data_IF_244152796615
#
_entry.id   IF_244152796615
#
_cell.length_a   1.000
_cell.length_b   1.000
_cell.length_c   1.000
_cell.angle_alpha   90.00
_cell.angle_beta   90.00
_cell.angle_gamma   90.00
#
_symmetry.space_group_name_H-M   'P 1'
#
loop_
_entity.id
_entity.type
_entity.pdbx_description
1 polymer ?
#
# COMPACT_ATOMS: atom_id res chain seq x y z
N UNK A 1 5.14 3.40 4.88
CA UNK A 1 6.14 2.46 4.38
C UNK A 1 7.06 1.81 5.18
N UNK A 2 8.19 2.68 5.82
CA UNK A 2 8.47 2.23 7.33
C UNK A 2 8.05 0.99 7.95
N UNK A 3 6.60 0.97 8.56
CA UNK A 3 5.88 0.12 8.89
C UNK A 3 6.27 -1.47 8.07
N UNK A 4 5.25 -0.89 7.02
CA UNK A 4 5.46 -2.54 5.64
C UNK A 4 6.66 -3.08 5.65
N UNK A 5 7.93 -2.10 5.56
CA UNK A 5 9.13 -2.65 5.07
C UNK A 5 9.66 -3.72 6.31
N UNK A 6 9.10 -3.27 7.86
CA UNK A 6 9.40 -3.75 8.95
C UNK A 6 8.96 -5.34 9.46
N UNK A 7 7.44 -4.90 8.61
CA UNK A 7 6.29 -6.29 9.33
C UNK A 7 6.90 -7.32 8.10
N UNK A 8 7.45 -7.27 6.92
CA UNK A 8 7.58 -8.08 5.85
C UNK A 8 8.96 -8.67 6.29
N UNK A 9 10.09 -8.00 6.59
CA UNK A 9 11.33 -8.08 7.38
C UNK A 9 10.90 -9.43 8.88
N UNK A 10 10.14 -9.18 9.50
CA UNK A 10 9.58 -9.60 10.68
C UNK A 10 8.87 -11.04 10.12
N UNK A 11 8.19 -10.90 8.94
CA UNK A 11 7.53 -12.12 8.69
C UNK A 11 8.74 -13.23 7.98
N UNK A 12 9.98 -12.58 7.61
CA UNK A 12 10.88 -13.35 7.10
C UNK A 12 11.63 -13.89 8.06
N UNK A 13 12.22 -12.78 8.97
CA UNK A 13 12.52 -13.56 9.88
C UNK A 13 11.69 -14.82 11.08
N UNK A 14 10.71 -14.51 11.04
CA UNK A 14 9.70 -16.12 11.66
C UNK A 14 9.73 -17.32 10.51
N UNK A 15 10.30 -17.07 9.35
CA UNK A 15 10.08 -18.97 8.70
C UNK A 15 8.99 -18.48 7.99
N UNK A 16 8.64 -17.19 7.41
CA UNK A 16 7.12 -16.96 6.52
C UNK A 16 7.83 -17.31 4.62
N UNK A 17 7.40 -18.16 3.98
CA UNK A 17 7.31 -18.03 2.58
C UNK A 17 7.74 -16.31 1.83
N UNK A 18 6.48 -15.62 2.27
CA UNK A 18 6.17 -14.75 2.03
C UNK A 18 5.25 -13.62 2.57
N UNK A 19 4.81 -12.10 2.51
CA UNK A 19 3.61 -11.74 2.77
C UNK A 19 2.51 -11.18 1.53
N UNK A 20 1.30 -11.04 1.59
CA UNK A 20 0.28 -10.20 0.53
C UNK A 20 0.22 -9.53 1.17
N UNK A 21 0.12 -7.93 0.57
CA UNK A 21 0.05 -6.58 0.65
C UNK A 21 -1.91 -6.71 0.80
N UNK A 22 -2.26 -6.41 1.76
CA UNK A 22 -3.45 -6.13 1.74
C UNK A 22 -4.28 -4.58 1.06
N UNK A 23 -5.00 -4.80 -0.32
CA UNK A 23 -5.34 -4.02 -0.65
C UNK A 23 -6.68 -3.91 -1.17
N UNK A 24 -7.97 -4.35 -0.44
CA UNK A 24 -9.64 -5.08 -0.90
C UNK A 24 -10.13 -4.17 0.53
N UNK A 25 -10.50 -4.84 0.20
CA UNK A 25 -12.35 -4.58 1.64
C UNK A 25 -11.98 -3.41 2.07
N UNK A 26 -11.72 -2.34 1.52
CA UNK A 26 -12.31 -0.76 2.13
C UNK A 26 -10.84 -0.40 3.14
N UNK A 27 -9.82 -1.06 3.39
CA UNK A 27 -8.85 -0.80 4.30
C UNK A 27 -7.84 0.19 3.48
N UNK A 28 -7.01 0.86 3.60
CA UNK A 28 -6.17 1.92 3.68
C UNK A 28 -5.82 2.31 2.12
N UNK A 29 -5.30 1.08 1.92
CA UNK A 29 -4.27 0.97 0.39
C UNK A 29 -5.42 0.71 -0.46
N UNK A 30 -7.05 0.25 -0.02
CA UNK A 30 -7.91 0.30 -1.02
C UNK A 30 -8.41 1.80 -1.33
N UNK A 31 -8.63 2.65 -0.04
CA UNK A 31 -8.92 3.73 0.12
C UNK A 31 -8.61 4.65 -1.06
N UNK A 32 -7.14 4.54 -0.94
CA UNK A 32 -5.92 5.61 -2.18
C UNK A 32 -6.77 5.21 -2.96
N UNK A 33 -6.80 4.13 -3.60
CA UNK A 33 -7.00 3.85 -5.04
C UNK A 33 -8.13 4.17 -5.81
N UNK A 34 -9.45 4.12 -4.44
CA UNK A 34 -10.45 4.53 -4.55
C UNK A 34 -10.62 6.22 -5.01
N UNK A 35 -11.62 5.92 -6.20
CA UNK A 35 -12.06 7.71 -6.39
C UNK A 35 -13.11 8.44 -5.04
N UNK A 36 -14.01 6.86 -4.57
CA UNK A 36 -14.91 7.49 -4.02
C UNK A 36 -14.74 7.98 -2.86
N UNK A 37 -13.61 7.17 -2.17
CA UNK A 37 -13.07 7.59 -0.95
C UNK A 37 -11.74 8.41 -0.89
N UNK A 38 -10.83 8.42 -2.13
CA UNK A 38 -9.64 9.10 -1.99
C UNK A 38 -10.27 11.06 -2.78
N UNK A 39 -10.49 11.98 -2.12
CA UNK A 39 -10.66 13.50 -2.50
C UNK A 39 -9.22 14.19 -2.43
N UNK A 40 -7.95 13.81 -2.46
CA UNK A 40 -7.15 14.30 -2.54
C UNK A 40 -6.75 14.93 -3.31
N UNK A 41 -6.22 16.15 -3.46
CA UNK A 41 -5.93 17.06 -4.76
C UNK A 41 -4.45 17.69 -4.87
N UNK A 42 -3.55 16.29 -4.23
CA UNK A 42 -2.15 16.15 -4.04
C UNK A 42 -1.27 15.23 -5.10
N UNK A 43 -0.30 14.82 -4.94
CA UNK A 43 -0.01 13.77 -6.00
C UNK A 43 -0.42 12.64 -5.23
N UNK A 44 -1.19 12.17 -4.47
CA UNK A 44 -1.52 10.63 -4.14
C UNK A 44 -3.39 10.43 -4.25
N UNK A 45 -3.92 11.89 -4.69
CA UNK A 45 -4.95 11.70 -5.17
C UNK A 45 -5.62 12.56 -6.74
N UNK A 46 -6.75 12.76 -7.51
CA UNK A 46 -7.17 13.26 -8.33
C UNK A 46 -6.84 12.38 -9.39
N UNK A 47 -5.70 12.11 -10.06
CA UNK A 47 -5.46 10.54 -11.41
C UNK A 47 -5.63 9.42 -10.70
N UNK A 48 -5.86 8.66 -11.48
CA UNK A 48 -5.89 6.90 -10.70
C UNK A 48 -4.08 6.34 -10.84
N UNK A 49 -3.27 7.39 -11.52
CA UNK A 49 -1.85 7.80 -11.29
C UNK A 49 -1.08 7.59 -9.69
N UNK A 50 -1.65 8.83 -9.78
CA UNK A 50 -1.73 9.61 -8.42
C UNK A 50 -2.56 8.80 -7.21
N UNK A 51 -3.50 7.81 -7.98
CA UNK A 51 -4.12 7.13 -6.40
C UNK A 51 -3.49 5.93 -6.16
N UNK A 52 -2.80 5.20 -7.38
CA UNK A 52 -1.97 4.04 -7.42
C UNK A 52 -0.38 4.53 -6.53
N UNK A 53 -0.11 5.40 -6.29
CA UNK A 53 1.32 6.00 -6.05
C UNK A 53 1.70 5.10 -4.83
N UNK A 54 0.56 5.63 -3.58
CA UNK A 54 0.60 4.80 -2.49
C UNK A 54 0.68 3.80 -2.25
N UNK A 55 0.17 2.61 -3.22
CA UNK A 55 0.29 1.20 -3.52
C UNK A 55 1.76 0.81 -3.99
N UNK A 56 1.69 1.62 -5.20
CA UNK A 56 3.60 1.11 -5.75
C UNK A 56 4.40 1.43 -4.73
N UNK A 57 4.24 2.46 -3.49
CA UNK A 57 5.06 2.64 -2.82
C UNK A 57 5.47 1.50 -1.80
N UNK A 58 3.81 1.74 -1.37
CA UNK A 58 4.67 0.27 -0.40
C UNK A 58 4.85 -1.26 -0.84
N UNK A 59 4.79 -1.89 -2.21
CA UNK A 59 5.27 -2.80 -3.18
C UNK A 59 6.72 -2.49 -2.73
N UNK A 60 7.25 -0.98 -3.44
CA UNK A 60 8.22 -1.08 -3.31
C UNK A 60 9.17 -1.28 -2.53
N UNK A 61 8.91 -0.77 -1.13
CA UNK A 61 8.97 -0.74 0.36
C UNK A 61 9.19 -2.16 0.70
N UNK A 62 8.93 -2.69 0.86
CA UNK A 62 8.24 -4.56 0.95
C UNK A 62 9.64 -5.42 -0.23
N UNK A 63 9.41 -5.14 -0.91
CA UNK A 63 10.25 -5.61 -2.22
C UNK A 63 11.85 -6.10 -1.91
#
# INVERSE_FOLDING_TARGET
MQLYAQAARNALAAGFDGVEIHCANGYLVNQFISAHSNHREDEYGGSLNNRLRFLREVVQAVA
#
